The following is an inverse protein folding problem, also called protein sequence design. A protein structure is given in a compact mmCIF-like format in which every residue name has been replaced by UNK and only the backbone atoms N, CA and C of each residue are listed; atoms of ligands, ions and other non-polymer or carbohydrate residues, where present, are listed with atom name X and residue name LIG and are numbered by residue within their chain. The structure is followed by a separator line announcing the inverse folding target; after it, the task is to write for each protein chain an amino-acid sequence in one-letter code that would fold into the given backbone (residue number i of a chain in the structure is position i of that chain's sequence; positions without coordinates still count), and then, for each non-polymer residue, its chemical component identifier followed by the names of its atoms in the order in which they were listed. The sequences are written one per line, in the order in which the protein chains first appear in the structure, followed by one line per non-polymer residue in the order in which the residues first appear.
data_IF_250559365211
#
_entry.id   IF_250559365211
#
_cell.length_a   1.000
_cell.length_b   1.000
_cell.length_c   1.000
_cell.angle_alpha   90.00
_cell.angle_beta   90.00
_cell.angle_gamma   90.00
#
_symmetry.space_group_name_H-M   'P 1'
#
loop_
_entity.id
_entity.type
_entity.pdbx_description
1 polymer ?
#
# COMPACT_ATOMS: atom_id res chain seq x y z
N UNK A 1 10.56 -25.37 -6.14
CA UNK A 1 10.03 -26.18 -5.56
C UNK A 1 10.28 -26.53 -3.79
N UNK A 2 11.00 -25.75 -2.95
CA UNK A 2 11.02 -25.74 -1.73
C UNK A 2 10.46 -24.83 -0.93
N UNK A 3 10.12 -23.70 -1.69
CA UNK A 3 9.18 -22.66 -1.20
C UNK A 3 7.53 -23.09 -0.49
N UNK A 4 6.95 -24.00 -1.80
CA UNK A 4 5.54 -24.47 -1.14
C UNK A 4 5.36 -24.98 -0.03
N UNK A 5 6.38 -26.03 0.36
CA UNK A 5 6.59 -26.48 1.80
C UNK A 5 6.80 -25.75 2.74
N UNK A 6 7.04 -24.40 2.63
CA UNK A 6 7.32 -23.77 3.69
C UNK A 6 5.84 -23.29 3.87
N UNK A 7 5.57 -22.75 3.27
CA UNK A 7 3.79 -21.97 3.23
C UNK A 7 3.17 -22.87 3.83
N UNK A 8 3.00 -23.78 4.03
CA UNK A 8 2.45 -25.45 3.72
C UNK A 8 2.49 -25.62 5.29
N UNK A 9 3.68 -25.69 6.30
CA UNK A 9 3.92 -25.63 7.65
C UNK A 9 3.42 -24.63 8.64
N UNK A 10 4.12 -23.27 7.87
CA UNK A 10 3.52 -21.67 8.56
C UNK A 10 2.05 -21.49 8.83
N UNK A 11 1.05 -22.27 8.00
CA UNK A 11 -0.46 -21.69 7.61
C UNK A 11 -1.23 -21.60 8.16
N UNK A 12 -1.34 -22.67 9.50
CA UNK A 12 -2.80 -23.22 10.02
C UNK A 12 -2.54 -23.16 11.36
N UNK A 13 -1.59 -22.80 12.69
CA UNK A 13 -1.43 -23.27 13.61
C UNK A 13 -1.14 -22.00 14.28
N UNK A 14 -0.11 -20.91 13.63
CA UNK A 14 0.63 -19.84 14.33
C UNK A 14 -0.07 -18.92 13.64
N UNK A 15 -0.80 -18.88 11.79
CA UNK A 15 -0.95 -17.64 11.10
C UNK A 15 -2.59 -16.93 11.57
N UNK A 16 -3.32 -18.25 12.43
CA UNK A 16 -4.90 -18.52 12.86
C UNK A 16 -4.84 -17.26 14.17
N UNK A 17 -3.87 -17.33 15.13
CA UNK A 17 -3.94 -16.90 16.22
C UNK A 17 -3.40 -15.25 15.74
N UNK A 18 -2.67 -14.83 15.02
CA UNK A 18 -2.83 -13.96 15.01
C UNK A 18 -3.39 -12.85 14.54
N UNK A 19 -3.71 -11.32 15.03
CA UNK A 19 -4.15 -10.06 14.68
C UNK A 19 -4.13 -9.66 12.83
N UNK A 20 -4.79 -9.17 12.56
CA UNK A 20 -4.76 -8.82 11.10
C UNK A 20 -3.42 -7.75 10.97
N UNK A 21 -3.24 -6.86 11.44
CA UNK A 21 -2.11 -6.09 11.76
C UNK A 21 -0.43 -7.26 11.62
N UNK A 22 -0.98 -8.00 12.65
CA UNK A 22 0.35 -8.72 12.75
C UNK A 22 0.92 -10.04 11.63
N UNK A 23 -0.10 -10.42 11.27
CA UNK A 23 -0.42 -11.03 9.71
C UNK A 23 0.38 -10.22 8.44
N UNK A 24 0.47 -9.02 8.65
CA UNK A 24 0.41 -8.34 7.56
C UNK A 24 1.81 -7.81 7.52
N UNK A 25 2.16 -7.54 8.83
CA UNK A 25 3.49 -7.11 9.60
C UNK A 25 4.19 -8.19 9.08
N UNK A 26 3.76 -9.40 9.46
CA UNK A 26 4.85 -10.55 9.21
C UNK A 26 5.17 -10.39 7.26
N UNK A 27 3.96 -10.55 6.92
CA UNK A 27 3.93 -10.53 4.97
C UNK A 27 5.13 -9.70 4.33
N UNK A 28 5.37 -8.33 5.10
CA UNK A 28 5.57 -7.59 4.74
C UNK A 28 7.28 -7.67 4.82
N UNK A 29 7.50 -7.90 6.20
CA UNK A 29 8.41 -8.35 7.43
C UNK A 29 9.03 -9.21 6.17
N UNK A 30 8.91 -10.54 6.29
CA UNK A 30 9.59 -11.65 5.24
C UNK A 30 9.23 -11.83 3.84
N UNK A 31 9.22 -10.51 2.90
CA UNK A 31 8.56 -10.23 2.03
C UNK A 31 7.82 -11.40 1.09
N UNK A 32 6.58 -11.76 2.14
CA UNK A 32 6.04 -13.37 1.21
C UNK A 32 5.63 -13.23 -0.19
N UNK A 33 5.51 -11.95 -0.57
CA UNK A 33 5.26 -11.61 -1.96
C UNK A 33 6.30 -11.85 -3.07
N UNK A 34 7.80 -12.01 -2.64
CA UNK A 34 8.77 -12.41 -3.55
C UNK A 34 9.15 -11.21 -4.58
N UNK A 35 8.70 -10.24 -4.03
CA UNK A 35 9.53 -9.10 -5.11
C UNK A 35 10.40 -8.48 -4.73
N UNK A 36 11.37 -8.38 -5.61
CA UNK A 36 12.65 -7.36 -5.42
C UNK A 36 12.31 -5.95 -5.39
N UNK A 37 11.41 -5.49 -6.34
CA UNK A 37 10.56 -3.97 -6.18
C UNK A 37 10.07 -3.28 -4.83
N UNK A 38 9.31 -4.08 -4.86
CA UNK A 38 8.16 -3.61 -4.13
C UNK A 38 7.51 -4.64 -2.77
N UNK A 39 7.46 -4.38 -1.60
CA UNK A 39 7.27 -4.95 -0.43
C UNK A 39 5.88 -5.24 -0.76
N UNK A 40 5.07 -4.47 -0.81
CA UNK A 40 3.54 -4.74 -1.56
C UNK A 40 3.71 -5.92 -2.36
N UNK A 41 4.50 -6.36 -3.07
CA UNK A 41 4.27 -7.78 -4.22
C UNK A 41 4.24 -7.32 -5.42
N UNK A 42 4.38 -8.73 -6.23
CA UNK A 42 4.84 -8.01 -7.43
C UNK A 42 3.75 -7.25 -8.45
N UNK A 43 2.10 -7.64 -7.95
CA UNK A 43 1.58 -6.65 -8.47
C UNK A 43 1.72 -5.28 -7.91
N UNK A 44 2.54 -5.15 -7.16
CA UNK A 44 2.79 -3.24 -7.14
C UNK A 44 4.12 -3.04 -7.71
N UNK A 45 4.10 -4.00 -8.49
CA UNK A 45 5.84 -3.27 -9.17
C UNK A 45 5.33 -2.42 -10.42
N UNK A 46 6.22 -1.32 -10.42
CA UNK A 46 6.06 0.00 -11.70
C UNK A 46 5.61 -1.18 -12.76
N UNK A 47 5.83 -1.92 -13.44
CA UNK A 47 5.94 -2.39 -14.71
C UNK A 47 4.87 -2.77 -14.76
N UNK A 48 3.78 -3.52 -14.16
CA UNK A 48 2.54 -4.23 -13.69
C UNK A 48 1.30 -2.86 -13.42
N UNK A 49 1.75 -1.54 -13.06
CA UNK A 49 0.91 -0.71 -12.51
C UNK A 49 1.02 0.72 -13.52
N UNK A 50 1.60 0.68 -14.90
CA UNK A 50 1.14 1.39 -15.65
C UNK A 50 0.28 2.03 -15.94
N UNK A 51 -0.63 0.58 -16.90
CA UNK A 51 -2.43 1.29 -17.05
C UNK A 51 -3.07 1.83 -16.08
N UNK A 52 -2.89 1.24 -14.78
CA UNK A 52 -3.52 1.67 -13.74
C UNK A 52 -3.39 3.07 -13.64
N UNK A 53 -1.98 3.22 -13.90
CA UNK A 53 -1.59 4.89 -13.42
C UNK A 53 -2.15 5.97 -14.56
N UNK A 54 -1.80 5.17 -16.19
CA UNK A 54 -2.81 5.64 -17.28
C UNK A 54 -3.99 6.64 -16.55
N UNK A 55 -5.29 5.52 -16.45
CA UNK A 55 -6.51 5.44 -15.79
C UNK A 55 -6.73 6.54 -14.78
N UNK A 56 -5.45 6.92 -13.71
CA UNK A 56 -5.92 7.41 -12.49
C UNK A 56 -5.66 8.84 -13.06
N UNK A 57 -4.11 8.93 -14.04
CA UNK A 57 -3.90 10.42 -14.34
C UNK A 57 -5.53 11.00 -15.54
N UNK A 58 -5.98 10.28 -16.12
CA UNK A 58 -6.75 10.52 -16.88
C UNK A 58 -7.94 11.04 -16.20
N UNK A 59 -8.40 10.34 -14.64
CA UNK A 59 -9.75 10.28 -13.87
C UNK A 59 -9.30 11.99 -13.09
N UNK A 60 -8.01 12.02 -12.59
CA UNK A 60 -7.13 13.11 -11.74
C UNK A 60 -8.33 14.35 -13.22
N UNK A 61 -7.33 14.27 -14.36
CA UNK A 61 -7.57 15.31 -14.94
C UNK A 61 -9.17 15.78 -15.19
N UNK A 62 -9.71 14.68 -15.67
CA UNK A 62 -11.43 14.77 -15.98
C UNK A 62 -11.93 15.35 -14.73
N UNK A 63 -11.86 14.93 -13.60
CA UNK A 63 -13.11 14.93 -12.50
C UNK A 63 -12.16 16.35 -11.86
N UNK A 64 -10.71 16.81 -12.18
CA UNK A 64 -10.55 17.63 -11.12
C UNK A 64 -9.91 17.42 -10.09
N UNK A 65 -9.25 16.08 -9.84
CA UNK A 65 -8.75 15.62 -8.52
C UNK A 65 -8.14 16.41 -7.87
N UNK A 66 -8.67 16.88 -6.15
CA UNK A 66 -7.68 17.25 -5.62
C UNK A 66 -6.97 16.92 -4.39
N UNK A 67 -7.83 15.76 -4.08
CA UNK A 67 -7.34 14.48 -2.82
C UNK A 67 -7.11 13.10 -3.18
N UNK A 68 -6.63 12.19 -2.88
CA UNK A 68 -6.46 10.86 -3.07
C UNK A 68 -6.33 10.60 -1.68
N UNK A 69 -7.34 9.50 -1.26
CA UNK A 69 -7.20 8.36 -0.19
C UNK A 69 -7.26 7.24 -1.03
N UNK A 70 -6.00 7.06 -0.69
CA UNK A 70 -4.85 5.02 -0.94
C UNK A 70 -4.82 4.28 0.34
N UNK A 71 -5.97 3.21 0.31
CA UNK A 71 -6.21 2.37 1.36
C UNK A 71 -6.42 1.03 0.76
N UNK A 72 -5.97 0.02 1.05
CA UNK A 72 -4.09 0.09 1.84
C UNK A 72 -3.34 0.24 0.86
N UNK A 73 -2.16 1.50 1.26
CA UNK A 73 -1.47 2.17 0.55
C UNK A 73 -0.01 1.30 0.15
N UNK A 74 0.23 0.47 0.59
CA UNK A 74 1.30 -0.64 0.55
C UNK A 74 2.86 0.52 0.71
N UNK A 75 3.55 0.14 0.30
CA UNK A 75 5.36 0.91 0.38
C UNK A 75 5.46 1.81 -0.66
N UNK A 76 3.56 2.64 -1.03
CA UNK A 76 3.97 3.53 -2.05
C UNK A 76 4.95 3.35 -3.25
N UNK A 77 5.19 1.92 -3.37
CA UNK A 77 6.23 2.01 -5.02
C UNK A 77 6.05 2.48 -6.44
N UNK A 78 4.52 1.88 -6.68
CA UNK A 78 3.85 2.15 -7.94
C UNK A 78 3.31 3.91 -7.85
N UNK A 79 2.93 4.30 -6.91
CA UNK A 79 2.11 5.06 -6.71
C UNK A 79 2.94 6.61 -6.81
N UNK A 80 4.60 6.40 -6.65
CA UNK A 80 5.23 7.37 -5.75
C UNK A 80 5.63 8.04 -7.41
N UNK A 81 5.50 7.32 -8.55
CA UNK A 81 5.64 7.86 -10.24
C UNK A 81 3.88 8.76 -10.50
N UNK A 82 3.20 8.86 -9.47
CA UNK A 82 2.18 9.93 -9.88
C UNK A 82 2.73 11.23 -9.59
N UNK A 83 2.09 12.09 -10.26
CA UNK A 83 2.85 13.43 -9.91
C UNK A 83 1.79 14.27 -9.32
N UNK A 84 2.15 14.85 -8.16
CA UNK A 84 1.05 14.76 -6.89
C UNK A 84 1.18 16.51 -6.47
N UNK A 85 1.82 17.19 -7.20
CA UNK A 85 2.13 18.46 -6.93
C UNK A 85 0.87 19.53 -6.61
N UNK A 86 -0.38 19.31 -7.32
CA UNK A 86 -1.28 20.00 -6.74
C UNK A 86 -2.39 19.58 -6.14
N UNK A 87 -1.91 18.25 -5.68
CA UNK A 87 -3.01 17.03 -5.06
C UNK A 87 -2.36 16.39 -3.76
N UNK A 88 -3.60 16.56 -2.63
CA UNK A 88 -3.16 15.94 -1.38
C UNK A 88 -3.33 14.67 -1.62
N UNK A 89 -2.36 13.91 -1.07
CA UNK A 89 -2.76 12.24 -0.65
C UNK A 89 -2.55 11.99 0.77
N UNK A 90 -3.27 11.11 0.72
CA UNK A 90 -3.07 10.63 2.24
C UNK A 90 -3.05 8.96 1.84
N UNK A 91 -1.80 7.93 2.45
CA UNK A 91 -1.94 7.05 2.08
C UNK A 91 -2.31 6.43 3.86
N UNK A 92 -3.31 5.41 3.76
CA UNK A 92 -3.55 4.18 5.20
C UNK A 92 -2.94 3.06 4.58
N UNK A 93 -2.68 2.41 5.99
CA UNK A 93 -2.32 1.13 5.51
C UNK A 93 -2.67 0.33 7.52
N UNK A 94 -2.33 -0.52 7.54
CA UNK A 94 -2.47 -1.66 8.77
C UNK A 94 -1.13 -1.94 8.84
N UNK A 95 -0.13 -1.88 8.73
CA UNK A 95 0.92 -1.90 8.53
C UNK A 95 2.23 -1.02 8.94
N UNK A 96 1.99 -1.13 10.13
CA UNK A 96 3.01 0.26 11.42
C UNK A 96 4.24 0.42 10.58
N UNK A 97 5.11 -0.41 10.13
CA UNK A 97 6.47 -0.57 9.50
C UNK A 97 6.88 -0.28 8.22
N UNK A 98 5.52 -0.55 7.48
CA UNK A 98 5.70 0.48 6.20
C UNK A 98 4.83 1.60 6.09
N UNK A 99 4.12 2.13 6.89
CA UNK A 99 3.82 3.55 7.48
C UNK A 99 4.70 4.42 7.57
N UNK A 100 5.83 3.95 8.62
CA UNK A 100 7.30 4.53 9.56
C UNK A 100 8.06 4.60 8.03
N UNK A 101 8.04 4.07 7.44
CA UNK A 101 9.18 3.83 5.89
C UNK A 101 8.59 4.61 5.16
N UNK A 102 6.96 4.66 4.79
CA UNK A 102 6.94 5.64 3.81
C UNK A 102 7.15 6.99 4.72
N UNK A 103 7.13 7.21 5.68
CA UNK A 103 6.99 8.92 6.17
C UNK A 103 8.49 9.21 6.52
N UNK A 104 9.51 8.30 6.14
CA UNK A 104 10.74 8.51 6.55
C UNK A 104 11.32 8.72 5.11
N UNK A 105 10.59 8.21 3.80
CA UNK A 105 11.33 8.24 2.62
C UNK A 105 10.86 8.98 1.90
N UNK A 106 9.62 9.31 1.71
CA UNK A 106 8.21 10.55 1.31
C UNK A 106 8.74 11.51 1.94
N UNK A 107 9.40 12.89 1.47
CA UNK A 107 9.37 14.14 2.21
C UNK A 107 8.77 15.35 1.06
N UNK A 108 7.21 14.79 0.72
CA UNK A 108 6.54 15.81 0.16
C UNK A 108 5.02 16.47 0.91
N UNK A 109 5.34 17.85 1.52
CA UNK A 109 4.45 18.29 1.86
C UNK A 109 2.95 18.06 1.82
N UNK A 110 2.67 17.27 1.27
CA UNK A 110 1.09 17.22 0.29
C UNK A 110 0.78 15.37 0.88
N UNK A 111 1.91 15.12 0.63
CA UNK A 111 1.46 13.50 1.10
C UNK A 111 1.89 13.22 2.02
N UNK A 112 1.02 12.05 2.72
CA UNK A 112 0.70 12.19 4.11
C UNK A 112 0.78 10.34 3.97
N UNK A 113 1.30 9.98 5.32
CA UNK A 113 0.64 8.38 5.69
C UNK A 113 0.12 7.76 6.81
N UNK A 114 -0.41 7.26 7.04
CA UNK A 114 -1.35 7.09 8.71
C UNK A 114 -1.44 5.73 8.85
N UNK A 115 -1.43 5.47 9.88
CA UNK A 115 -1.43 3.83 10.45
C UNK A 115 -3.15 3.70 10.06
N UNK A 116 -4.06 2.78 10.10
CA UNK A 116 -5.38 2.24 10.46
C UNK A 116 -5.68 1.15 10.02
N UNK A 117 -6.26 0.76 10.74
CA UNK A 117 -7.19 -0.69 10.03
C UNK A 117 -8.49 -0.44 10.18
N UNK A 118 -9.06 -0.34 8.77
CA UNK A 118 -10.26 0.16 8.01
C UNK A 118 -11.29 -0.60 8.31
N UNK A 119 -10.79 -1.93 9.14
CA UNK A 119 -12.03 -2.74 9.14
C UNK A 119 -12.85 -2.13 10.58
N UNK A 120 -11.96 -1.64 11.23
CA UNK A 120 -12.16 -0.71 12.75
C UNK A 120 -11.97 1.01 12.73
N UNK A 121 -11.80 1.14 11.52
CA UNK A 121 -12.03 2.73 11.72
C UNK A 121 -13.11 3.34 10.56
N UNK A 122 -13.54 4.86 10.92
CA UNK A 122 -14.36 5.28 9.70
C UNK A 122 -13.61 6.14 8.80
N UNK A 123 -13.29 5.24 7.26
CA UNK A 123 -12.92 5.81 6.42
C UNK A 123 -12.72 6.98 6.02
N UNK A 124 -11.97 7.62 5.54
CA UNK A 124 -11.48 9.08 5.26
C UNK A 124 -12.03 9.79 4.00
N UNK A 125 -12.68 10.71 4.23
CA UNK A 125 -13.36 11.20 2.58
C UNK A 125 -12.05 11.84 2.06
N UNK A 126 -11.80 11.51 0.62
CA UNK A 126 -11.04 12.24 -0.38
C UNK A 126 -12.33 12.36 -1.68
N UNK A 127 -12.13 13.28 -2.88
CA UNK A 127 -12.12 12.84 -4.25
C UNK A 127 -12.22 11.78 -5.09
N UNK A 128 -10.97 11.00 -4.46
CA UNK A 128 -10.83 9.86 -5.34
C UNK A 128 -10.34 8.63 -4.18
N UNK A 129 -10.88 7.69 -3.80
CA UNK A 129 -10.13 6.30 -2.88
C UNK A 129 -9.97 5.67 -4.09
N UNK A 130 -8.28 4.57 -3.41
CA UNK A 130 -8.27 3.58 -4.27
C UNK A 130 -8.08 2.76 -3.72
#
# INVERSE_FOLDING_TARGET
MKKISYYHNFSKSKFSKLTNQERFEMIYNENFWESNESSSGIGSEIKNTKEVLKVIKLIIKEYKIKSIIDIPCGDFNWMSSLEMENIDYEGFDIVRSVIKENNIKVKKPNVNFYYSDIINSELPKGDLML
#
